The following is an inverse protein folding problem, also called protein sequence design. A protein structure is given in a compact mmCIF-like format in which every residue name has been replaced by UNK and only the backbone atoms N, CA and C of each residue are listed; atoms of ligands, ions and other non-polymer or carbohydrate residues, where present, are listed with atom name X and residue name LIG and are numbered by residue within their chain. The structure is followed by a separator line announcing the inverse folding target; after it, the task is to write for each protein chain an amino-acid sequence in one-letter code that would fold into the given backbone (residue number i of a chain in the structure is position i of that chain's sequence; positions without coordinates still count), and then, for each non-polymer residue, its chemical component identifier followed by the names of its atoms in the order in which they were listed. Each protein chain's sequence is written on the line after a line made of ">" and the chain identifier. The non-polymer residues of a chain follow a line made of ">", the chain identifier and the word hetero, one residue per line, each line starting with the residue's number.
data_IF_531200853047
#
_entry.id   IF_531200853047
#
_cell.length_a   1.000
_cell.length_b   1.000
_cell.length_c   1.000
_cell.angle_alpha   90.00
_cell.angle_beta   90.00
_cell.angle_gamma   90.00
#
_symmetry.space_group_name_H-M   'P 1'
#
loop_
_entity.id
_entity.type
_entity.pdbx_description
1 polymer ?
#
# COMPACT_ATOMS: atom_id res chain seq x y z
N UNK A 1 -8.88 8.88 -13.37
CA UNK A 1 -9.15 7.78 -12.23
C UNK A 1 -8.61 8.32 -10.74
N UNK A 2 -7.22 8.08 -10.76
CA UNK A 2 -6.80 8.82 -9.28
C UNK A 2 -7.85 9.54 -8.50
N UNK A 3 -8.23 11.04 -9.17
CA UNK A 3 -9.73 11.56 -8.38
C UNK A 3 -10.46 10.91 -7.94
N UNK A 4 -10.96 9.33 -8.51
CA UNK A 4 -12.39 9.44 -8.00
C UNK A 4 -11.93 8.34 -6.80
N UNK A 5 -10.28 7.90 -7.01
CA UNK A 5 -10.30 6.66 -6.20
C UNK A 5 -10.06 7.27 -5.07
N UNK A 6 -9.05 8.61 -4.56
CA UNK A 6 -9.04 9.39 -3.43
C UNK A 6 -10.19 9.86 -2.62
N UNK A 7 -11.37 10.06 -3.36
CA UNK A 7 -12.18 10.75 -2.75
C UNK A 7 -12.89 9.52 -1.60
N UNK A 8 -13.27 7.98 -2.27
CA UNK A 8 -14.02 7.44 -0.88
C UNK A 8 -12.97 6.78 -0.07
N UNK A 9 -11.08 6.67 -0.34
CA UNK A 9 -10.05 7.22 0.37
C UNK A 9 -10.34 7.96 2.07
N UNK A 10 -10.60 8.95 1.45
CA UNK A 10 -10.33 10.49 2.23
C UNK A 10 -11.62 9.99 3.31
N UNK A 11 -12.59 9.81 2.72
CA UNK A 11 -14.03 10.03 3.55
C UNK A 11 -14.46 8.99 4.40
N UNK A 12 -13.37 7.67 4.20
CA UNK A 12 -13.31 6.25 4.93
C UNK A 12 -12.53 6.79 5.97
N UNK A 13 -11.38 6.97 5.76
CA UNK A 13 -10.08 7.59 6.59
C UNK A 13 -11.07 8.76 8.08
N UNK A 14 -11.87 9.85 6.91
CA UNK A 14 -11.75 11.03 8.12
C UNK A 14 -13.53 11.16 8.45
N UNK A 15 -14.29 10.22 7.83
CA UNK A 15 -15.68 10.41 8.05
C UNK A 15 -16.15 11.50 7.33
N UNK A 16 -15.83 12.01 7.00
CA UNK A 16 -16.04 13.38 6.27
C UNK A 16 -16.30 13.63 5.26
N UNK A 17 -17.16 14.65 4.69
CA UNK A 17 -17.45 14.71 2.90
C UNK A 17 -16.37 16.05 2.76
N UNK A 18 -16.42 16.91 3.69
CA UNK A 18 -15.35 18.25 3.07
C UNK A 18 -13.79 17.73 2.70
N UNK A 19 -13.24 16.85 4.24
CA UNK A 19 -11.65 16.61 3.43
C UNK A 19 -11.84 15.76 2.04
N UNK A 20 -12.80 14.95 1.55
CA UNK A 20 -12.52 13.92 0.53
C UNK A 20 -12.85 15.56 -0.70
N UNK A 21 -13.88 16.04 -0.69
CA UNK A 21 -13.78 17.22 -1.60
C UNK A 21 -12.64 17.76 -1.47
N UNK A 22 -12.31 18.26 -1.00
CA UNK A 22 -10.91 19.32 -0.97
C UNK A 22 -10.08 18.24 -1.59
N UNK A 23 -9.60 17.20 -0.96
CA UNK A 23 -8.55 16.29 -1.62
C UNK A 23 -8.65 15.81 -3.11
N UNK A 24 -9.89 15.60 -3.08
CA UNK A 24 -10.35 15.48 -4.66
C UNK A 24 -9.83 16.54 -5.39
N UNK A 25 -10.60 18.00 -5.16
CA UNK A 25 -10.34 18.89 -6.11
C UNK A 25 -9.11 19.20 -6.09
N UNK A 26 -7.77 18.99 -5.18
CA UNK A 26 -6.61 19.57 -4.89
C UNK A 26 -5.73 18.72 -5.78
N UNK A 27 -6.39 17.37 -6.36
CA UNK A 27 -5.80 16.30 -7.13
C UNK A 27 -6.23 16.77 -8.83
N UNK A 28 -7.48 16.93 -8.90
CA UNK A 28 -7.93 17.42 -9.42
C UNK A 28 -7.19 19.17 -10.55
N UNK A 29 -7.03 19.23 -9.83
CA UNK A 29 -6.07 21.03 -10.13
C UNK A 29 -4.69 20.86 -9.89
N UNK A 30 -3.96 19.85 -9.21
CA UNK A 30 -2.81 19.79 -9.39
C UNK A 30 -1.98 19.65 -11.01
N UNK A 31 -0.76 20.97 -11.13
CA UNK A 31 -0.03 20.62 -12.03
C UNK A 31 0.50 19.55 -11.93
N UNK A 32 1.32 18.86 -11.38
CA UNK A 32 1.94 17.61 -11.20
C UNK A 32 0.91 16.31 -11.73
N UNK A 33 -0.15 16.11 -10.87
CA UNK A 33 -1.03 14.95 -11.94
C UNK A 33 -1.36 15.39 -13.20
N UNK A 34 -2.36 16.79 -13.68
CA UNK A 34 -1.95 16.91 -14.98
C UNK A 34 -0.89 16.45 -15.94
N UNK A 35 0.37 16.68 -15.90
CA UNK A 35 1.36 16.93 -16.45
C UNK A 35 1.68 15.41 -16.42
N UNK A 36 1.90 14.81 -15.63
CA UNK A 36 2.24 13.08 -15.88
C UNK A 36 1.14 11.95 -16.62
N UNK A 37 -0.21 12.88 -16.02
CA UNK A 37 -1.37 12.16 -17.03
C UNK A 37 -1.39 12.02 -18.21
N UNK A 38 -1.07 13.51 -18.76
CA UNK A 38 -1.02 13.54 -19.94
C UNK A 38 0.27 12.80 -20.76
N UNK A 39 1.42 13.18 -20.26
CA UNK A 39 2.37 11.98 -20.63
C UNK A 39 2.18 10.58 -20.95
N UNK A 40 1.02 9.98 -19.93
CA UNK A 40 1.15 8.32 -20.25
C UNK A 40 2.19 7.66 -19.54
N UNK A 41 2.91 8.62 -18.70
CA UNK A 41 4.17 7.52 -18.16
C UNK A 41 3.15 6.38 -16.95
N UNK A 42 3.75 5.29 -17.12
CA UNK A 42 3.13 4.09 -16.31
C UNK A 42 3.18 4.57 -14.87
N UNK A 43 4.19 5.31 -14.05
CA UNK A 43 3.99 5.99 -12.88
C UNK A 43 3.24 6.75 -12.33
N UNK A 44 1.96 7.30 -13.66
CA UNK A 44 0.99 7.69 -13.19
C UNK A 44 0.20 7.14 -12.16
N UNK A 45 0.21 5.72 -12.88
CA UNK A 45 -0.87 4.29 -12.13
C UNK A 45 -0.38 4.14 -10.76
N UNK A 46 0.88 4.82 -10.10
CA UNK A 46 0.95 4.53 -8.76
C UNK A 46 0.10 5.33 -7.85
N UNK A 47 -0.13 6.51 -7.90
CA UNK A 47 -1.04 7.21 -7.12
C UNK A 47 -2.92 6.28 -6.96
N UNK A 48 -3.39 5.83 -8.03
CA UNK A 48 -4.48 5.25 -8.28
C UNK A 48 -4.56 4.03 -7.62
N UNK A 49 -3.55 2.72 -7.81
CA UNK A 49 -3.51 1.83 -7.02
C UNK A 49 -2.85 2.09 -5.60
N UNK A 50 -2.17 2.95 -5.37
CA UNK A 50 -1.72 2.89 -3.65
C UNK A 50 -3.00 3.51 -3.04
N UNK A 51 -3.44 4.02 -3.67
CA UNK A 51 -4.98 4.88 -3.03
C UNK A 51 -5.97 3.61 -3.10
N UNK A 52 -6.21 2.92 -4.23
CA UNK A 52 -7.18 2.00 -3.84
C UNK A 52 -6.77 0.83 -2.92
N UNK A 53 -5.58 0.31 -2.81
CA UNK A 53 -4.62 -0.27 -1.94
C UNK A 53 -5.28 -0.21 -0.52
N UNK A 54 -4.92 1.36 -0.13
CA UNK A 54 -5.35 1.84 1.06
C UNK A 54 -6.30 2.13 1.53
N UNK A 55 -7.57 2.01 0.51
CA UNK A 55 -8.93 1.81 0.86
C UNK A 55 -9.17 0.83 1.01
N UNK A 56 -9.03 -0.37 0.15
CA UNK A 56 -9.10 -1.75 0.86
C UNK A 56 -9.20 -2.11 1.74
N UNK A 57 -7.29 -2.04 2.14
CA UNK A 57 -6.84 -2.41 3.67
C UNK A 57 -7.72 -1.50 4.79
N UNK A 58 -8.08 -0.46 4.71
CA UNK A 58 -8.95 0.15 5.93
C UNK A 58 -10.36 -0.06 5.86
N UNK A 59 -10.42 -0.76 5.23
CA UNK A 59 -12.04 -1.41 5.22
C UNK A 59 -11.89 -3.06 5.75
N UNK A 60 -11.13 -3.91 5.69
CA UNK A 60 -10.52 -4.95 6.07
C UNK A 60 -10.45 -4.36 7.12
N UNK A 61 -9.11 -3.50 7.57
CA UNK A 61 -8.43 -3.37 9.25
C UNK A 61 -9.55 -2.88 9.77
N UNK A 62 -10.69 -1.80 9.74
CA UNK A 62 -11.64 -1.45 10.35
C UNK A 62 -12.80 -2.53 11.14
N UNK A 63 -12.64 -3.98 10.19
CA UNK A 63 -13.49 -5.07 10.73
C UNK A 63 -13.15 -5.50 11.35
N UNK A 64 -11.32 -5.28 11.62
CA UNK A 64 -11.12 -6.45 12.75
C UNK A 64 -10.57 -5.86 14.18
N UNK A 65 -11.51 -4.33 14.20
CA UNK A 65 -11.54 -4.09 15.13
C UNK A 65 -13.04 -4.39 16.08
N UNK A 66 -12.73 -4.39 17.25
CA UNK A 66 -14.10 -4.83 18.04
C UNK A 66 -15.26 -4.09 18.31
N UNK A 67 -15.95 -3.98 17.91
CA UNK A 67 -17.49 -3.29 18.31
C UNK A 67 -16.93 -1.92 19.47
N UNK A 68 -16.87 -0.64 19.10
CA UNK A 68 -17.06 0.12 20.56
C UNK A 68 -18.96 -0.33 20.52
N UNK A 69 -18.73 -1.12 21.30
CA UNK A 69 -20.44 -1.21 22.29
C UNK A 69 -19.82 -0.88 24.05
N UNK A 70 -20.83 -0.09 24.20
CA UNK A 70 -20.81 0.42 25.27
C UNK A 70 -20.81 -1.20 26.61
N UNK A 71 -20.02 -0.28 27.74
CA UNK A 71 -20.28 -1.00 29.19
C UNK A 71 -20.56 -2.10 29.24
N UNK A 72 -20.53 -3.64 28.70
CA UNK A 72 -20.43 -4.87 28.85
C UNK A 72 -19.49 -5.14 29.81
N UNK A 73 -19.58 -6.24 31.09
CA UNK A 73 -18.25 -6.62 31.14
C UNK A 73 -17.71 -7.15 30.40
N UNK A 74 -16.03 -7.67 30.40
CA UNK A 74 -14.88 -8.03 29.62
C UNK A 74 -15.67 -10.14 29.89
N UNK A 75 -16.37 -10.36 28.52
CA UNK A 75 -16.61 -11.49 28.50
C UNK A 75 -15.42 -12.43 28.52
N UNK A 76 -14.83 -12.98 28.83
CA UNK A 76 -13.63 -13.75 29.26
C UNK A 76 -13.82 -15.17 27.59
N UNK A 77 -14.73 -14.65 26.82
CA UNK A 77 -14.41 -15.63 25.80
C UNK A 77 -13.33 -15.28 24.98
N UNK A 78 -12.67 -15.55 24.22
CA UNK A 78 -11.34 -14.76 23.13
C UNK A 78 -12.10 -14.42 22.53
N UNK A 79 -12.40 -13.27 22.22
CA UNK A 79 -13.57 -12.64 21.03
C UNK A 79 -12.90 -12.46 19.51
N UNK A 80 -12.11 -13.45 19.25
CA UNK A 80 -11.86 -14.04 18.01
C UNK A 80 -12.73 -13.98 16.93
N UNK A 81 -13.02 -12.61 16.47
CA UNK A 81 -13.77 -12.60 14.96
C UNK A 81 -12.98 -13.15 14.19
N UNK A 82 -13.71 -14.61 13.64
CA UNK A 82 -12.85 -14.68 12.28
C UNK A 82 -12.96 -13.73 11.20
N UNK A 83 -12.37 -13.29 10.28
CA UNK A 83 -12.89 -12.50 9.35
C UNK A 83 -13.50 -13.05 8.07
N UNK A 84 -14.97 -12.28 8.76
CA UNK A 84 -16.26 -12.65 7.73
C UNK A 84 -16.00 -12.61 6.33
N UNK A 85 -16.51 -13.16 5.65
CA UNK A 85 -16.19 -13.27 4.25
C UNK A 85 -16.45 -12.13 3.38
N UNK A 86 -16.94 -11.36 4.18
CA UNK A 86 -16.34 -9.88 3.38
C UNK A 86 -15.15 -9.24 3.46
N UNK A 87 -14.72 -9.52 4.86
CA UNK A 87 -13.22 -8.89 5.33
C UNK A 87 -12.53 -9.46 4.32
N UNK A 88 -12.56 -10.76 4.13
CA UNK A 88 -11.94 -11.70 3.00
C UNK A 88 -11.39 -10.84 1.20
N UNK A 89 -13.06 -10.36 1.27
CA UNK A 89 -13.22 -9.87 -0.37
C UNK A 89 -12.12 -8.65 -0.25
N UNK A 90 -12.05 -7.73 0.82
CA UNK A 90 -11.18 -6.39 0.91
C UNK A 90 -9.44 -6.45 0.89
N UNK A 91 -9.49 -7.86 1.70
CA UNK A 91 -8.02 -8.07 1.48
C UNK A 91 -7.79 -8.60 0.61
N UNK A 92 -8.27 -9.36 -0.48
CA UNK A 92 -7.80 -9.51 -1.60
C UNK A 92 -7.52 -8.32 -2.59
N UNK A 93 -8.59 -7.54 -2.63
CA UNK A 93 -8.34 -6.39 -3.21
C UNK A 93 -7.53 -5.51 -2.58
N UNK A 94 -7.54 -5.34 -1.53
CA UNK A 94 -6.20 -4.44 -0.83
C UNK A 94 -4.27 -5.02 -1.37
N UNK A 95 -4.47 -6.71 -1.61
CA UNK A 95 -2.88 -7.09 -1.97
C UNK A 95 -3.11 -7.43 -3.10
N UNK A 96 -4.22 -7.30 -4.09
CA UNK A 96 -4.04 -6.92 -5.56
C UNK A 96 -3.95 -5.76 -6.15
N UNK A 97 -4.51 -4.43 -5.40
CA UNK A 97 -3.96 -3.04 -6.23
C UNK A 97 -2.45 -2.94 -5.59
N UNK A 98 -1.79 -3.59 -4.76
CA UNK A 98 -0.58 -3.59 -3.88
C UNK A 98 0.00 -4.07 -5.02
N UNK A 99 -0.37 -5.03 -5.41
CA UNK A 99 0.92 -5.85 -6.51
C UNK A 99 0.81 -5.09 -7.75
N UNK A 100 -0.18 -4.94 -8.50
CA UNK A 100 -0.71 -3.73 -9.51
C UNK A 100 0.71 -2.84 -9.11
N UNK A 101 0.54 -2.22 -7.85
CA UNK A 101 0.92 -0.72 -7.71
C UNK A 101 2.68 -1.12 -7.90
N UNK A 102 3.03 -2.49 -7.23
CA UNK A 102 4.76 -2.68 -7.18
C UNK A 102 5.44 -3.02 -8.63
N UNK A 103 4.29 -3.31 -9.48
CA UNK A 103 4.27 -3.57 -10.93
C UNK A 103 4.20 -2.58 -11.69
N UNK A 104 3.45 -1.74 -11.55
CA UNK A 104 3.63 -0.09 -11.89
C UNK A 104 4.83 0.52 -11.96
N UNK A 105 5.48 0.87 -10.40
CA UNK A 105 6.59 1.34 -9.98
C UNK A 105 6.96 1.09 -8.81
N UNK A 106 8.86 1.04 -9.23
CA UNK A 106 9.24 0.88 -8.10
C UNK A 106 9.51 0.81 -6.91
N UNK A 107 8.99 2.29 -6.74
CA UNK A 107 9.12 3.13 -4.97
C UNK A 107 7.52 2.68 -4.52
N UNK A 108 6.70 1.83 -5.60
CA UNK A 108 5.79 0.89 -4.47
C UNK A 108 6.08 0.03 -3.59
N UNK A 109 6.99 -0.84 -3.85
CA UNK A 109 7.51 -1.34 -2.96
C UNK A 109 7.74 -1.22 -1.46
N UNK A 110 7.61 -0.01 -1.06
CA UNK A 110 7.45 0.72 0.20
C UNK A 110 6.18 0.37 0.63
N UNK A 111 4.76 0.14 -0.04
CA UNK A 111 3.49 0.38 0.30
C UNK A 111 3.11 -0.63 1.12
N UNK A 112 3.77 -1.92 0.99
CA UNK A 112 3.71 -2.86 2.46
C UNK A 112 4.25 -2.84 3.66
N UNK A 113 5.23 -1.96 3.43
CA UNK A 113 5.80 -1.11 4.89
C UNK A 113 4.45 -0.33 5.56
N UNK A 114 4.56 0.51 4.94
CA UNK A 114 3.47 1.55 5.61
C UNK A 114 2.01 0.83 5.94
N UNK A 115 1.75 -0.74 5.55
CA UNK A 115 0.99 -1.38 6.24
C UNK A 115 0.87 -1.84 7.18
N UNK A 116 2.73 -2.15 7.71
CA UNK A 116 2.90 -2.68 9.13
C UNK A 116 3.18 -1.94 9.76
N UNK A 117 3.73 -0.67 9.04
CA UNK A 117 3.50 0.58 10.38
C UNK A 117 2.84 1.19 11.04
N UNK A 118 1.86 0.94 9.92
CA UNK A 118 0.56 1.55 10.43
C UNK A 118 -0.51 0.79 11.38
N UNK A 119 -0.18 -0.91 11.36
CA UNK A 119 -0.49 -2.18 12.00
C UNK A 119 0.24 -2.12 13.48
N UNK A 120 1.69 -2.03 13.36
CA UNK A 120 2.38 -1.76 14.32
C UNK A 120 2.07 -0.27 14.94
N UNK A 121 2.04 0.90 14.70
CA UNK A 121 1.98 1.81 15.70
C UNK A 121 0.57 1.85 15.74
N UNK A 122 -0.54 1.46 15.56
CA UNK A 122 -1.91 1.21 16.02
C UNK A 122 -2.11 0.18 17.17
N UNK A 123 -1.04 -1.10 17.27
CA UNK A 123 -0.84 -1.98 18.39
C UNK A 123 -0.32 -1.14 19.24
N UNK A 124 0.88 -0.27 19.01
CA UNK A 124 1.66 0.14 19.95
C UNK A 124 0.89 1.26 21.04
N UNK A 125 -0.27 1.97 19.87
CA UNK A 125 -1.36 3.06 20.95
C UNK A 125 -2.30 2.14 22.03
N UNK A 126 -2.91 0.77 21.10
CA UNK A 126 -3.94 0.75 21.92
C UNK A 126 -3.42 -0.36 22.98
N UNK A 127 -2.65 -1.10 22.58
CA UNK A 127 -2.06 -2.61 23.47
C UNK A 127 -2.50 -3.04 23.55
N UNK A 128 -3.68 -3.36 22.31
CA UNK A 128 -4.67 -4.82 22.15
C UNK A 128 -3.95 -5.93 22.13
N UNK A 129 -4.59 -7.02 21.62
CA UNK A 129 -4.06 -8.50 21.49
C UNK A 129 -3.91 -8.09 19.47
N UNK A 130 -2.51 -8.43 19.60
CA UNK A 130 -2.17 -8.46 18.22
C UNK A 130 -2.12 -9.37 17.19
N UNK A 131 -3.24 -10.44 18.04
CA UNK A 131 -3.09 -11.69 16.83
C UNK A 131 -3.97 -11.30 16.13
N UNK A 132 -5.30 -10.77 15.85
CA UNK A 132 -6.10 -10.25 14.31
C UNK A 132 -5.22 -8.84 13.40
N UNK A 133 -4.40 -9.13 14.31
CA UNK A 133 -3.31 -7.62 12.75
C UNK A 133 -2.32 -9.10 12.32
N UNK A 134 -1.63 -9.86 13.40
CA UNK A 134 -1.02 -10.69 12.39
C UNK A 134 -1.46 -11.34 11.17
N UNK A 135 -3.40 -11.85 11.95
CA UNK A 135 -3.56 -12.32 10.71
C UNK A 135 -4.21 -11.97 9.37
N UNK A 136 -4.53 -10.56 9.52
CA UNK A 136 -4.76 -9.49 8.62
C UNK A 136 -3.41 -9.08 7.81
N UNK A 137 -2.22 -9.00 8.25
CA UNK A 137 -1.03 -8.49 7.86
C UNK A 137 -0.52 -9.79 7.18
N UNK A 138 -0.37 -10.99 7.53
CA UNK A 138 0.34 -12.68 7.28
C UNK A 138 -0.65 -12.85 5.81
N UNK A 139 -2.22 -12.77 6.08
CA UNK A 139 -2.97 -12.82 4.71
C UNK A 139 -2.76 -12.13 3.89
N UNK A 140 -2.10 -10.73 3.70
CA UNK A 140 -1.84 -9.98 2.90
C UNK A 140 -0.77 -9.81 2.35
N UNK A 141 -0.01 -10.06 2.92
CA UNK A 141 1.31 -10.59 2.30
C UNK A 141 1.43 -12.07 1.47
N UNK A 142 0.52 -13.08 2.18
CA UNK A 142 0.70 -13.96 1.00
C UNK A 142 -0.34 -13.74 -0.30
N UNK A 143 -1.51 -13.41 0.08
CA UNK A 143 -2.00 -12.72 -1.17
C UNK A 143 -1.09 -11.56 -2.09
N UNK A 144 -0.13 -10.49 -1.49
CA UNK A 144 0.61 -10.11 -2.18
C UNK A 144 1.43 -11.06 -3.00
N UNK A 145 2.15 -12.04 -2.40
CA UNK A 145 3.44 -12.82 -2.86
C UNK A 145 2.81 -13.17 -4.09
N UNK A 146 1.64 -13.67 -3.89
CA UNK A 146 1.00 -14.87 -4.74
C UNK A 146 0.58 -13.88 -5.98
N UNK A 147 0.20 -12.80 -5.99
CA UNK A 147 -0.35 -11.79 -7.35
C UNK A 147 0.97 -11.44 -7.58
N UNK A 148 2.21 -11.22 -6.87
CA UNK A 148 3.65 -11.04 -7.64
C UNK A 148 4.41 -12.64 -7.90
N UNK A 149 3.92 -13.71 -8.01
CA UNK A 149 4.32 -14.86 -8.15
C UNK A 149 4.51 -15.01 -9.65
N UNK A 150 4.51 -13.67 -10.83
CA UNK A 150 4.64 -14.33 -11.51
C UNK A 150 6.46 -13.29 -12.30
N UNK A 151 6.34 -12.10 -11.46
CA UNK A 151 7.52 -11.23 -11.38
C UNK A 151 8.34 -12.31 -10.35
N UNK A 152 8.10 -12.41 -9.13
CA UNK A 152 9.38 -12.90 -8.51
C UNK A 152 9.46 -14.54 -9.16
N UNK A 153 9.02 -15.29 -10.36
CA UNK A 153 9.73 -16.40 -10.72
C UNK A 153 10.72 -15.64 -11.91
N UNK A 154 10.44 -14.58 -12.44
CA UNK A 154 10.81 -13.95 -13.41
C UNK A 154 12.28 -13.71 -13.18
N UNK A 155 12.38 -13.19 -11.83
CA UNK A 155 13.48 -12.30 -10.78
C UNK A 155 14.25 -13.64 -10.36
N UNK A 156 13.61 -14.22 -9.65
CA UNK A 156 14.10 -15.40 -9.77
C UNK A 156 15.20 -16.65 -10.44
N UNK A 157 15.11 -16.35 -11.84
CA UNK A 157 15.69 -17.04 -13.34
C UNK A 157 16.51 -16.06 -13.46
N UNK A 158 16.55 -14.71 -13.61
CA UNK A 158 16.81 -13.46 -14.41
C UNK A 158 17.18 -12.69 -13.21
N UNK A 159 18.52 -12.83 -11.86
CA UNK A 159 18.72 -11.83 -10.76
C UNK A 159 19.66 -10.67 -11.50
N UNK A 160 20.00 -10.90 -12.31
CA UNK A 160 21.05 -9.76 -12.82
C UNK A 160 19.53 -8.66 -13.29
N UNK A 161 18.49 -8.88 -13.70
CA UNK A 161 17.63 -7.95 -14.44
C UNK A 161 16.86 -7.14 -12.82
N UNK A 162 17.07 -7.63 -11.70
CA UNK A 162 16.81 -6.58 -10.50
C UNK A 162 17.53 -5.84 -10.08
N UNK A 163 19.24 -5.92 -10.50
CA UNK A 163 20.21 -4.97 -9.80
C UNK A 163 20.41 -4.39 -11.22
N UNK A 164 19.98 -4.10 -12.82
CA UNK A 164 20.32 -3.51 -14.02
C UNK A 164 19.94 -2.09 -14.22
N UNK A 165 18.90 -2.06 -13.11
CA UNK A 165 18.72 -0.25 -12.83
C UNK A 165 19.23 0.00 -11.83
N UNK A 166 19.52 -0.14 -11.23
CA UNK A 166 20.19 0.06 -9.86
C UNK A 166 21.66 0.62 -10.10
N UNK A 167 22.19 -0.58 -10.63
CA UNK A 167 23.65 -0.64 -11.65
C UNK A 167 23.77 0.54 -12.91
N UNK A 168 23.02 0.63 -13.63
CA UNK A 168 23.17 2.41 -14.83
C UNK A 168 23.15 3.11 -13.96
N UNK A 169 22.20 3.66 -12.60
CA UNK A 169 22.49 4.96 -11.92
C UNK A 169 23.36 5.05 -10.61
N UNK A 170 24.12 3.93 -10.78
CA UNK A 170 25.02 3.53 -9.73
C UNK A 170 25.80 4.71 -9.98
N UNK A 171 26.63 5.99 -8.94
CA UNK A 171 27.79 6.96 -8.78
C UNK A 171 28.65 6.00 -9.18
N UNK A 172 29.01 4.64 -8.77
CA UNK A 172 30.19 3.62 -9.03
C UNK A 172 30.05 3.28 -9.89
N UNK A 173 29.62 3.57 -11.08
CA UNK A 173 28.92 3.14 -12.56
C UNK A 173 30.48 3.64 -13.63
N UNK A 174 31.35 3.05 -14.00
CA UNK A 174 32.43 3.08 -14.56
C UNK A 174 32.29 4.09 -16.24
N UNK A 175 30.97 3.81 -16.51
CA UNK A 175 30.40 4.40 -17.79
C UNK A 175 30.14 5.93 -17.67
N UNK A 176 29.79 6.08 -16.58
CA UNK A 176 28.75 7.77 -15.95
C UNK A 176 30.01 8.41 -15.45
N UNK A 177 30.34 7.80 -14.11
CA UNK A 177 31.40 8.91 -13.18
C UNK A 177 33.11 7.97 -13.24
N UNK A 178 33.30 7.22 -14.59
CA UNK A 178 34.93 6.63 -14.51
C UNK A 178 35.38 5.64 -13.47
N UNK A 179 34.38 5.52 -12.41
CA UNK A 179 34.90 5.14 -10.85
C UNK A 179 35.31 6.22 -9.86
N UNK A 180 35.17 7.91 -10.32
CA UNK A 180 35.70 8.73 -9.34
C UNK A 180 34.63 9.47 -8.89
N UNK A 181 34.86 9.35 -7.33
CA UNK A 181 33.64 10.04 -6.38
C UNK A 181 33.57 11.45 -6.17
N UNK A 182 34.98 12.06 -6.69
CA UNK A 182 35.67 13.62 -6.46
C UNK A 182 34.69 14.06 -7.25
N UNK A 183 34.72 13.88 -8.95
CA UNK A 183 34.25 14.28 -9.93
C UNK A 183 32.69 14.60 -10.02
N UNK A 184 31.91 14.00 -9.18
CA UNK A 184 30.60 13.82 -8.88
C UNK A 184 29.76 15.37 -8.24
N UNK A 185 30.42 15.72 -7.59
CA UNK A 185 29.76 16.96 -6.45
C UNK A 185 30.26 18.30 -7.25
#
# INVERSE_FOLDING_TARGET
>A
LTVAAVYPLTLALFRSRYPAILTMLGLALSDWHLHFSRLGFRAVLFPLFSALAVYFFWKAFSRTRPPTTDRRPPDNSPSFQIPTRLSSFFILYSSFFTALAIYAYLAARLLPLVFILFCLLYWLRTRRNFRPLLILISTLFILIALFLLPLIIHFALSPADLLARASTVSIFNPEWNHGDLLSAV
#
